data_IF_580342944501
#
_entry.id   IF_580342944501
#
_cell.length_a   1.000
_cell.length_b   1.000
_cell.length_c   1.000
_cell.angle_alpha   90.00
_cell.angle_beta   90.00
_cell.angle_gamma   90.00
#
_symmetry.space_group_name_H-M   'P 1'
#
loop_
_entity.id
_entity.type
_entity.pdbx_description
1 polymer ?
#
# COMPACT_ATOMS: atom_id res chain seq x y z
N UNK A 1 -14.72 5.31 10.19
CA UNK A 1 -14.23 5.59 11.41
C UNK A 1 -14.53 5.13 12.76
N UNK A 2 -13.23 4.64 13.46
CA UNK A 2 -14.02 4.49 14.71
C UNK A 2 -13.24 5.57 15.98
N UNK A 3 -13.86 5.97 17.29
CA UNK A 3 -12.57 6.70 18.12
C UNK A 3 -12.41 5.26 19.55
N UNK A 4 -13.02 4.47 19.85
CA UNK A 4 -12.81 3.27 20.53
C UNK A 4 -12.48 1.79 20.13
N UNK A 5 -12.45 1.72 18.45
CA UNK A 5 -12.26 0.41 18.02
C UNK A 5 -13.36 -0.69 17.92
N UNK A 6 -14.75 -0.13 18.22
CA UNK A 6 -15.74 -1.39 18.70
C UNK A 6 -16.89 -0.70 18.41
N UNK A 7 -17.25 0.36 18.46
CA UNK A 7 -18.06 1.33 17.06
C UNK A 7 -17.41 1.57 15.89
N UNK A 8 -17.75 1.28 14.90
CA UNK A 8 -17.48 1.82 13.46
C UNK A 8 -18.66 2.60 12.21
N UNK A 9 -18.16 3.58 11.61
CA UNK A 9 -19.47 4.34 10.74
C UNK A 9 -18.03 4.17 9.47
N UNK A 10 -19.23 4.12 8.38
CA UNK A 10 -18.69 3.99 7.20
C UNK A 10 -18.55 5.22 6.59
N UNK A 11 -17.26 5.76 6.73
CA UNK A 11 -17.09 7.47 6.37
C UNK A 11 -17.08 7.61 4.63
N UNK A 12 -16.70 6.49 4.10
CA UNK A 12 -16.59 6.86 2.66
C UNK A 12 -16.45 5.19 1.52
N UNK A 13 -17.04 4.83 0.67
CA UNK A 13 -16.67 3.58 -0.03
C UNK A 13 -15.76 4.40 -1.95
N UNK A 14 -14.65 3.44 -1.80
CA UNK A 14 -14.07 4.00 -2.95
C UNK A 14 -14.34 3.16 -4.03
N UNK A 15 -15.05 3.47 -5.42
CA UNK A 15 -15.66 2.24 -6.56
C UNK A 15 -13.92 1.82 -6.80
N UNK A 16 -14.57 0.83 -7.58
CA UNK A 16 -13.51 0.05 -8.62
C UNK A 16 -12.24 -0.34 -7.89
N UNK A 17 -12.49 -1.07 -6.91
CA UNK A 17 -11.01 -1.47 -6.33
C UNK A 17 -11.47 -2.83 -6.26
N UNK A 18 -11.30 -3.76 -7.53
CA UNK A 18 -11.64 -4.74 -8.25
C UNK A 18 -10.95 -6.34 -7.82
N UNK A 19 -10.04 -6.08 -6.94
CA UNK A 19 -8.79 -6.80 -6.68
C UNK A 19 -8.82 -7.05 -4.96
N UNK A 20 -8.51 -7.88 -4.75
CA UNK A 20 -8.31 -8.31 -3.14
C UNK A 20 -6.69 -7.38 -2.17
N UNK A 21 -6.65 -7.07 -1.12
CA UNK A 21 -5.53 -6.75 -0.12
C UNK A 21 -5.41 -4.90 -0.46
N UNK A 22 -6.83 -4.32 -0.28
CA UNK A 22 -6.65 -2.76 -0.52
C UNK A 22 -5.97 -2.59 0.77
N UNK A 23 -4.90 -1.43 0.99
CA UNK A 23 -4.11 -0.88 1.83
C UNK A 23 -4.17 0.59 1.50
N UNK A 24 -4.72 1.34 3.01
CA UNK A 24 -4.72 2.87 2.85
C UNK A 24 -3.69 3.38 3.88
N UNK A 25 -2.87 3.68 3.68
CA UNK A 25 -1.40 4.67 4.30
C UNK A 25 -1.22 6.15 3.84
N UNK A 26 -0.63 7.09 4.82
CA UNK A 26 -0.37 8.04 5.04
C UNK A 26 1.44 7.46 4.57
N UNK A 27 2.28 8.72 3.59
CA UNK A 27 3.55 8.62 3.77
C UNK A 27 3.78 9.55 3.62
N UNK A 28 5.37 10.19 4.13
CA UNK A 28 6.14 11.61 3.60
C UNK A 28 6.42 11.16 2.44
N UNK A 29 6.25 11.93 1.02
CA UNK A 29 6.71 12.31 0.06
C UNK A 29 7.98 13.48 0.44
N UNK A 30 8.40 13.22 -0.91
CA UNK A 30 9.61 14.16 -1.20
C UNK A 30 9.38 15.82 -1.09
N UNK A 31 9.96 16.27 -0.05
CA UNK A 31 9.72 17.99 -0.04
C UNK A 31 8.66 18.07 1.43
N UNK A 32 8.51 16.82 2.04
CA UNK A 32 8.01 17.00 3.62
C UNK A 32 6.55 17.25 3.60
N UNK A 33 5.78 16.70 2.32
CA UNK A 33 4.71 16.46 2.07
C UNK A 33 3.91 15.24 2.51
N UNK A 34 2.80 15.68 3.57
CA UNK A 34 1.96 14.10 3.35
C UNK A 34 1.47 13.92 2.33
N UNK A 35 1.20 12.56 1.59
CA UNK A 35 0.34 12.00 1.07
C UNK A 35 -0.35 10.72 1.44
N UNK A 36 -1.12 10.17 0.72
CA UNK A 36 -2.02 8.81 1.05
C UNK A 36 -2.31 8.18 -0.08
N UNK A 37 -1.18 6.79 -0.15
CA UNK A 37 -1.46 5.76 -0.73
C UNK A 37 -2.32 4.81 -0.57
N UNK A 38 -3.40 4.56 -1.96
CA UNK A 38 -4.35 3.52 -1.59
C UNK A 38 -3.75 2.34 -3.23
N UNK A 39 -3.25 1.52 -1.80
CA UNK A 39 -2.51 0.12 -2.80
C UNK A 39 -3.91 -0.81 -3.09
N UNK A 40 -4.02 -2.06 -3.79
CA UNK A 40 -4.48 -3.40 -3.78
C UNK A 40 -3.66 -4.14 -4.11
N UNK A 41 -4.28 -5.19 -4.12
CA UNK A 41 -3.47 -6.99 -4.59
C UNK A 41 -1.50 -6.70 -4.19
N UNK A 42 -0.91 -6.01 -3.76
CA UNK A 42 0.24 -6.17 -3.54
C UNK A 42 1.07 -5.17 -5.30
N UNK A 43 0.17 -4.86 -5.87
CA UNK A 43 0.26 -4.78 -7.65
C UNK A 43 0.29 -3.36 -8.00
N UNK A 44 -0.93 -2.75 -7.55
CA UNK A 44 -1.25 -1.28 -8.19
C UNK A 44 -1.58 -0.43 -7.11
N UNK A 45 -1.36 1.02 -7.00
CA UNK A 45 -1.76 1.58 -5.85
C UNK A 45 -2.22 3.40 -6.36
N UNK A 46 -2.64 3.83 -5.99
CA UNK A 46 -3.15 5.41 -6.25
C UNK A 46 -2.03 6.57 -5.32
N UNK A 47 -2.16 7.83 -5.63
CA UNK A 47 -1.31 8.46 -4.29
C UNK A 47 -2.45 9.24 -4.84
N UNK A 48 -2.98 10.58 -3.75
CA UNK A 48 -3.85 10.95 -3.12
C UNK A 48 -3.54 11.63 -2.06
N UNK A 49 -4.84 11.98 -1.72
CA UNK A 49 -5.06 13.26 -0.10
C UNK A 49 -6.21 12.21 0.24
N UNK A 50 -5.86 12.32 1.91
CA UNK A 50 -7.54 11.93 2.88
C UNK A 50 -8.02 13.58 2.71
N UNK A 51 -9.44 13.78 2.20
CA UNK A 51 -9.88 14.79 2.55
C UNK A 51 -11.22 14.33 3.45
N UNK A 52 -12.04 16.00 4.46
CA UNK A 52 -13.30 15.99 4.50
C UNK A 52 -13.84 16.48 2.86
N UNK A 53 -14.93 15.51 2.56
CA UNK A 53 -15.89 16.08 1.63
C UNK A 53 -17.19 15.84 2.08
N UNK A 54 -17.99 16.68 2.31
CA UNK A 54 -19.56 16.76 2.67
C UNK A 54 -19.56 16.21 4.57
N UNK A 55 -18.73 16.19 5.14
CA UNK A 55 -18.45 16.05 6.74
C UNK A 55 -17.71 14.67 6.67
N UNK A 56 -17.48 14.11 5.70
CA UNK A 56 -17.03 12.66 5.72
C UNK A 56 -15.38 12.49 5.02
N UNK A 57 -14.52 11.54 5.91
CA UNK A 57 -13.69 12.05 5.27
C UNK A 57 -13.06 10.71 3.83
N UNK A 58 -12.76 10.91 2.81
CA UNK A 58 -12.41 10.32 1.59
C UNK A 58 -11.29 10.19 0.83
N UNK A 59 -10.89 9.48 0.27
CA UNK A 59 -9.53 9.23 -0.54
C UNK A 59 -9.69 10.17 -1.97
N UNK A 60 -9.33 11.17 -1.99
CA UNK A 60 -9.14 11.99 -3.12
C UNK A 60 -7.90 11.58 -4.09
N UNK A 61 -7.92 10.59 -5.28
CA UNK A 61 -6.77 10.78 -5.96
C UNK A 61 -6.31 11.81 -6.86
N UNK A 62 -4.84 11.88 -6.88
CA UNK A 62 -4.06 13.08 -7.52
C UNK A 62 -4.46 12.97 -8.79
N UNK A 63 -4.54 14.15 -9.88
CA UNK A 63 -5.26 14.43 -11.35
C UNK A 63 -4.51 13.18 -12.06
N UNK A 64 -3.27 12.73 -11.67
CA UNK A 64 -2.20 11.66 -12.50
C UNK A 64 -2.84 10.15 -12.20
N UNK A 65 -3.23 10.03 -10.87
CA UNK A 65 -3.84 8.77 -10.68
C UNK A 65 -5.91 8.16 -10.85
N UNK A 66 -6.32 9.62 -11.57
CA UNK A 66 -7.85 9.18 -11.69
C UNK A 66 -7.94 8.56 -12.44
N UNK A 67 -7.43 7.77 -13.78
CA UNK A 67 -7.61 7.66 -14.50
C UNK A 67 -6.49 6.08 -15.03
N UNK A 68 -5.66 6.12 -14.26
CA UNK A 68 -4.87 5.30 -13.93
C UNK A 68 -4.27 4.59 -12.78
N UNK A 69 -3.83 3.51 -12.50
CA UNK A 69 -2.91 2.84 -11.39
C UNK A 69 -1.30 3.36 -11.94
N UNK A 70 -0.33 3.51 -10.82
CA UNK A 70 0.79 3.44 -10.69
C UNK A 70 0.86 1.23 -10.54
N UNK A 71 1.99 0.82 -10.90
CA UNK A 71 2.58 -0.18 -10.76
C UNK A 71 3.53 -0.31 -9.46
N UNK A 72 3.23 -0.97 -8.55
CA UNK A 72 4.65 -1.26 -7.43
C UNK A 72 5.55 -2.08 -7.91
N UNK A 73 5.34 -3.27 -8.58
CA UNK A 73 5.73 -4.50 -9.20
C UNK A 73 5.97 -5.04 -10.14
N UNK A 74 7.24 -5.34 -10.84
CA UNK A 74 7.71 -5.49 -12.41
C UNK A 74 7.69 -6.89 -12.34
N UNK A 75 7.85 -7.63 -11.39
CA UNK A 75 7.55 -9.23 -11.58
C UNK A 75 6.12 -9.58 -11.51
N UNK A 76 6.12 -10.95 -11.54
CA UNK A 76 4.62 -11.77 -11.50
C UNK A 76 4.36 -12.02 -10.30
N UNK A 77 5.72 -12.55 -9.49
CA UNK A 77 5.54 -13.24 -7.75
C UNK A 77 5.77 -12.67 -7.02
N UNK A 78 4.81 -11.60 -6.73
CA UNK A 78 4.70 -10.33 -6.19
C UNK A 78 3.10 -10.01 -5.43
N UNK A 79 2.75 -10.29 -4.74
CA UNK A 79 0.98 -10.53 -4.37
C UNK A 79 0.79 -10.18 -3.02
N UNK A 80 -0.64 -9.57 -2.87
CA UNK A 80 -0.95 -9.37 -1.00
C UNK A 80 -0.67 -8.85 -0.53
N UNK A 81 0.28 -7.60 -1.09
CA UNK A 81 1.25 -6.48 -0.25
C UNK A 81 0.01 -6.37 0.81
N UNK A 82 0.76 -6.22 2.23
CA UNK A 82 0.37 -5.36 3.45
C UNK A 82 1.61 -4.48 3.76
N UNK A 83 1.26 -3.40 4.51
CA UNK A 83 2.14 -2.13 5.18
C UNK A 83 1.84 -2.64 6.06
N UNK A 84 3.15 -2.15 7.20
CA UNK A 84 3.31 -1.87 8.59
C UNK A 84 4.48 -0.82 9.04
N UNK A 85 3.95 -0.50 10.10
CA UNK A 85 4.79 0.63 10.94
C UNK A 85 5.59 0.58 11.57
N UNK A 86 7.11 0.82 11.78
CA UNK A 86 8.22 0.20 12.58
C UNK A 86 8.52 1.41 13.90
N UNK A 87 7.49 2.54 13.37
CA UNK A 87 7.41 3.31 14.51
C UNK A 87 6.06 4.12 15.10
N UNK A 88 5.75 4.73 15.94
CA UNK A 88 4.53 5.20 16.11
C UNK A 88 4.16 6.93 15.46
N UNK A 89 3.04 6.59 15.37
CA UNK A 89 2.10 7.27 14.80
C UNK A 89 2.61 9.15 15.36
N UNK A 90 3.16 8.69 16.82
CA UNK A 90 3.35 9.88 17.08
C UNK A 90 2.06 10.24 18.21
N UNK A 91 1.43 11.84 18.80
CA UNK A 91 0.12 12.14 19.30
C UNK A 91 -0.68 12.53 18.31
N UNK A 92 -2.19 12.98 19.18
CA UNK A 92 -2.96 14.35 18.15
C UNK A 92 -2.09 15.65 18.59
N UNK A 93 -1.58 16.05 19.72
CA UNK A 93 -0.57 17.33 19.89
C UNK A 93 0.66 17.20 18.59
N UNK A 94 1.36 16.17 18.57
CA UNK A 94 2.43 15.66 17.49
C UNK A 94 2.74 14.71 16.93
N UNK A 95 1.58 14.42 15.90
CA UNK A 95 1.62 13.66 14.97
C UNK A 95 2.92 13.49 13.59
N UNK A 96 3.47 11.92 13.82
CA UNK A 96 4.80 11.69 13.11
C UNK A 96 3.65 10.64 11.61
N UNK A 97 4.93 11.25 10.72
CA UNK A 97 4.37 9.87 9.67
C UNK A 97 5.68 8.65 9.71
N UNK A 98 5.21 7.42 10.44
CA UNK A 98 6.33 7.01 10.71
C UNK A 98 6.78 6.03 9.23
N UNK A 99 8.04 5.23 9.21
CA UNK A 99 8.66 5.05 7.69
C UNK A 99 7.71 3.70 7.63
N UNK A 100 7.35 3.19 6.58
CA UNK A 100 6.09 2.09 5.96
C UNK A 100 6.72 1.16 5.60
N UNK A 101 6.91 -0.10 5.73
CA UNK A 101 7.20 -1.13 5.59
C UNK A 101 6.22 -2.02 4.70
N UNK A 102 6.88 -2.67 3.33
CA UNK A 102 5.69 -3.41 2.76
C UNK A 102 6.11 -4.77 2.92
N UNK A 103 5.43 -5.93 3.01
CA UNK A 103 5.77 -7.41 3.17
C UNK A 103 4.86 -7.73 1.72
N UNK A 104 5.56 -8.50 0.92
CA UNK A 104 4.11 -9.44 0.05
C UNK A 104 4.55 -11.07 -0.09
N UNK A 105 3.88 -11.44 -0.59
CA UNK A 105 3.76 -12.96 -1.23
C UNK A 105 4.86 -13.00 -2.81
N UNK A 106 5.80 -13.83 -2.29
CA UNK A 106 6.52 -14.61 -3.39
C UNK A 106 5.80 -14.92 -4.39
N UNK A 107 4.78 -15.21 -4.67
CA UNK A 107 3.99 -15.88 -5.52
C UNK A 107 3.11 -14.94 -6.54
N UNK A 108 2.01 -15.57 -7.13
CA UNK A 108 1.00 -15.20 -7.95
C UNK A 108 -0.27 -16.60 -7.64
N UNK A 109 -1.57 -16.16 -8.27
CA UNK A 109 -2.56 -16.79 -8.81
C UNK A 109 -2.62 -17.63 -10.06
N UNK A 110 -1.40 -16.95 -10.34
CA UNK A 110 -1.57 -17.72 -11.99
C UNK A 110 -1.26 -19.51 -11.78
N UNK A 111 -1.52 -19.98 -13.11
CA UNK A 111 -1.53 -21.59 -12.74
C UNK A 111 -0.49 -22.58 -12.66
N UNK A 112 1.00 -21.85 -12.17
CA UNK A 112 2.25 -22.35 -11.63
C UNK A 112 1.98 -22.03 -10.21
N UNK A 113 1.06 -21.67 -9.65
CA UNK A 113 1.63 -21.18 -7.91
C UNK A 113 1.73 -22.21 -7.25
N UNK A 114 0.88 -23.16 -7.46
CA UNK A 114 1.11 -25.22 -6.94
C UNK A 114 2.00 -25.64 -6.97
N UNK A 115 2.71 -25.23 -8.55
CA UNK A 115 3.89 -26.13 -8.78
C UNK A 115 4.85 -25.95 -8.48
N UNK A 116 5.06 -25.02 -7.52
CA UNK A 116 6.75 -24.92 -7.16
C UNK A 116 6.84 -25.59 -5.71
N UNK A 117 5.85 -26.27 -5.39
CA UNK A 117 5.57 -27.32 -4.04
C UNK A 117 6.27 -28.41 -4.13
N UNK A 118 5.05 -28.44 -5.48
CA UNK A 118 4.83 -30.15 -5.92
C UNK A 118 6.34 -30.03 -6.72
N UNK A 119 6.55 -29.32 -7.78
CA UNK A 119 8.10 -29.85 -8.34
C UNK A 119 9.54 -29.69 -7.03
N UNK A 120 9.41 -28.79 -6.28
CA UNK A 120 10.76 -28.59 -5.55
C UNK A 120 10.93 -29.60 -3.92
N UNK A 121 9.15 -30.73 -4.02
CA UNK A 121 9.08 -31.07 -2.87
C UNK A 121 9.16 -30.50 -1.17
N UNK A 122 8.99 -29.22 -1.49
CA UNK A 122 8.52 -28.44 -0.46
C UNK A 122 7.21 -28.71 0.25
N UNK A 123 6.79 -28.68 1.62
CA UNK A 123 6.00 -28.55 2.55
C UNK A 123 4.99 -27.26 2.09
N UNK A 124 5.27 -26.53 1.73
CA UNK A 124 4.61 -25.05 1.65
C UNK A 124 4.78 -24.89 0.34
N UNK A 125 3.86 -23.64 -0.09
CA UNK A 125 3.78 -22.88 -0.77
C UNK A 125 4.13 -21.08 -1.25
N UNK A 126 5.06 -21.38 -1.70
CA UNK A 126 5.30 -19.69 -1.59
C UNK A 126 6.35 -19.80 -0.40
N UNK A 127 6.80 -18.02 -0.36
CA UNK A 127 7.42 -17.41 1.19
C UNK A 127 7.35 -15.68 0.54
N UNK A 128 7.69 -15.60 1.85
CA UNK A 128 7.54 -13.70 1.72
C UNK A 128 8.99 -13.24 0.88
N UNK A 129 9.07 -12.19 0.32
CA UNK A 129 9.68 -11.01 -0.18
C UNK A 129 10.47 -10.83 0.55
N UNK A 130 11.59 -9.95 0.49
CA UNK A 130 11.99 -9.38 1.09
C UNK A 130 11.46 -7.78 1.52
N UNK A 131 11.45 -7.76 3.06
CA UNK A 131 10.62 -6.64 3.55
C UNK A 131 11.16 -5.36 3.20
N UNK A 132 10.13 -3.93 2.28
CA UNK A 132 10.59 -3.16 1.38
C UNK A 132 10.44 -2.11 1.66
N UNK A 133 10.96 -1.24 2.43
CA UNK A 133 10.75 0.45 2.61
C UNK A 133 9.82 1.08 1.66
N UNK A 134 9.06 1.61 2.04
CA UNK A 134 8.11 2.41 0.72
C UNK A 134 8.43 3.64 0.84
N UNK A 135 9.15 4.42 -0.21
CA UNK A 135 9.03 5.62 0.22
C UNK A 135 8.20 6.40 -1.31
N UNK A 136 8.29 8.08 -1.29
CA UNK A 136 7.09 8.54 -2.49
C UNK A 136 8.45 9.75 -3.05
N UNK A 137 8.60 10.04 -4.30
CA UNK A 137 9.63 10.91 -4.50
C UNK A 137 8.55 11.42 -5.96
N UNK A 138 9.11 12.76 -6.24
CA UNK A 138 8.87 13.38 -7.52
C UNK A 138 9.42 12.72 -9.39
N UNK A 139 8.80 12.43 -9.94
CA UNK A 139 8.82 12.41 -10.90
C UNK A 139 8.09 13.84 -11.93
N UNK A 140 9.04 14.56 -12.43
CA UNK A 140 7.90 16.12 -12.74
C UNK A 140 6.89 16.46 -11.80
N UNK A 141 5.83 16.76 -11.72
CA UNK A 141 4.83 16.71 -11.03
C UNK A 141 4.01 16.03 -10.53
N UNK A 142 4.27 14.13 -10.59
CA UNK A 142 3.88 13.42 -10.26
C UNK A 142 4.29 12.80 -9.16
N UNK A 143 3.88 11.94 -7.92
CA UNK A 143 4.39 11.06 -6.99
C UNK A 143 4.36 10.09 -7.67
N UNK A 144 5.39 9.54 -7.34
CA UNK A 144 5.76 8.05 -7.79
C UNK A 144 6.64 6.96 -6.68
N UNK A 145 5.56 6.10 -6.31
CA UNK A 145 5.98 5.28 -5.45
C UNK A 145 7.36 4.38 -5.66
N UNK A 146 8.16 4.83 -4.78
CA UNK A 146 9.64 3.71 -4.46
C UNK A 146 9.71 2.92 -3.60
N UNK A 147 10.27 1.73 -3.56
CA UNK A 147 10.20 0.15 -2.98
C UNK A 147 12.36 -0.03 -2.80
N UNK A 148 12.33 0.27 -2.25
CA UNK A 148 14.17 0.12 -0.74
C UNK A 148 14.08 -0.99 -0.28
N UNK A 149 14.86 -2.64 -1.05
CA UNK A 149 15.02 -3.41 0.14
C UNK A 149 15.99 -3.09 1.65
N UNK A 150 15.24 -3.28 2.52
CA UNK A 150 15.52 -3.05 3.97
C UNK A 150 16.74 -3.88 3.82
N UNK A 151 18.21 -2.80 4.52
CA UNK A 151 19.27 -3.57 4.52
C UNK A 151 19.66 -4.21 5.74
N UNK A 152 19.68 -5.48 5.84
CA UNK A 152 20.47 -6.11 6.99
C UNK A 152 21.15 -5.30 8.31
#
# INVERSE_FOLDING_TARGET
SSDNLLDWSVESTYPDLHTECPDLYPIMAEGNTVKWVLSRGGRYYKVGDLKQVDGHWKFVADADYQESDGIMNFGKDSYAAMTYYVQDFGTKDNPTIPQIIELNWMNTWDNYCNLVAERTGQKFNGTFNLNLTLGLVKDGDKYVLTQTPIKA
#
